data_IF_852862780230
#
_entry.id   IF_852862780230
#
_cell.length_a   1.000
_cell.length_b   1.000
_cell.length_c   1.000
_cell.angle_alpha   90.00
_cell.angle_beta   90.00
_cell.angle_gamma   90.00
#
_symmetry.space_group_name_H-M   'P 1'
#
loop_
_entity.id
_entity.type
_entity.pdbx_description
1 polymer ?
#
# COMPACT_ATOMS: atom_id res chain seq x y z
N UNK A 1 28.70 -10.51 11.92
CA UNK A 1 27.96 -10.92 12.07
C UNK A 1 27.12 -10.15 13.20
N UNK A 2 26.26 -9.14 12.60
CA UNK A 2 24.95 -8.02 13.23
C UNK A 2 23.54 -9.23 12.90
N UNK A 3 23.50 -9.73 14.07
CA UNK A 3 21.81 -10.27 13.83
C UNK A 3 21.02 -9.56 13.97
N UNK A 4 20.42 -8.55 12.82
CA UNK A 4 19.61 -7.74 13.03
C UNK A 4 18.04 -7.95 13.39
N UNK A 5 18.18 -7.64 14.46
CA UNK A 5 16.56 -7.65 15.55
C UNK A 5 15.61 -6.80 14.25
N UNK A 6 15.12 -7.79 13.34
CA UNK A 6 13.70 -7.69 13.04
C UNK A 6 12.73 -7.02 14.10
N UNK A 7 13.23 -5.45 13.63
CA UNK A 7 11.84 -4.30 14.15
C UNK A 7 10.38 -4.69 14.06
N UNK A 8 9.54 -5.33 14.87
CA UNK A 8 8.00 -6.00 14.67
C UNK A 8 7.38 -4.14 14.35
N UNK A 9 6.93 -4.06 12.93
CA UNK A 9 6.20 -3.27 12.96
C UNK A 9 5.37 -2.66 13.80
N UNK A 10 4.54 -1.46 13.98
CA UNK A 10 3.52 -1.08 15.24
C UNK A 10 2.50 -0.90 14.51
N UNK A 11 2.80 -0.05 12.96
CA UNK A 11 1.31 -0.67 12.10
C UNK A 11 2.11 -0.60 10.74
N UNK A 12 1.14 -0.39 9.63
CA UNK A 12 1.37 -0.16 7.88
C UNK A 12 0.83 1.23 7.81
N UNK A 13 0.85 2.04 6.99
CA UNK A 13 0.29 2.96 5.71
C UNK A 13 0.51 2.71 4.60
N UNK A 14 0.05 3.20 3.97
CA UNK A 14 -0.24 3.10 2.04
C UNK A 14 -0.04 4.69 1.68
N UNK A 15 0.94 5.13 1.19
CA UNK A 15 0.94 6.80 0.56
C UNK A 15 1.22 6.40 -1.12
N UNK A 16 0.24 7.20 -1.41
CA UNK A 16 0.13 7.16 -2.80
C UNK A 16 0.90 8.70 -3.35
N UNK A 17 1.44 8.69 -4.54
CA UNK A 17 1.92 9.94 -4.91
C UNK A 17 1.82 10.27 -6.35
N UNK A 18 1.11 11.05 -6.67
CA UNK A 18 0.89 11.49 -7.83
C UNK A 18 1.14 12.91 -8.28
N UNK A 19 1.67 13.37 -9.47
CA UNK A 19 1.57 14.87 -9.54
C UNK A 19 2.30 15.97 -8.55
N UNK A 20 3.38 15.35 -7.85
CA UNK A 20 4.16 15.79 -6.90
C UNK A 20 3.24 16.35 -5.63
N UNK A 21 1.80 15.45 -5.38
CA UNK A 21 1.09 15.61 -4.47
C UNK A 21 1.17 13.99 -3.85
N UNK A 22 1.14 13.84 -2.60
CA UNK A 22 0.89 12.72 -1.91
C UNK A 22 0.08 12.72 -0.91
N UNK A 23 -0.82 11.56 -0.87
CA UNK A 23 -2.13 11.32 -0.31
C UNK A 23 -1.54 9.89 0.81
N UNK A 24 -2.09 9.78 1.98
CA UNK A 24 -1.81 8.59 2.73
C UNK A 24 -2.71 8.33 3.59
N UNK A 25 -2.98 6.98 3.58
CA UNK A 25 -4.17 6.12 4.75
C UNK A 25 -3.63 6.58 6.38
N UNK A 26 -4.43 6.20 6.95
CA UNK A 26 -4.01 6.06 8.27
C UNK A 26 -3.30 4.74 8.63
N UNK A 27 -2.49 5.19 10.06
CA UNK A 27 -1.72 3.95 10.04
C UNK A 27 -2.93 2.85 10.97
N UNK A 28 -2.61 1.45 10.30
CA UNK A 28 -3.18 0.34 10.58
C UNK A 28 -2.54 -0.31 11.87
N UNK A 29 -3.05 -0.33 12.85
CA UNK A 29 -1.90 -1.03 13.54
C UNK A 29 -1.80 -2.91 13.55
N UNK A 30 -0.91 -3.70 14.13
CA UNK A 30 -1.04 -4.84 13.29
C UNK A 30 -1.46 -5.78 14.83
N UNK A 31 -2.40 -6.85 14.40
CA UNK A 31 -2.36 -7.95 15.54
C UNK A 31 -1.08 -8.73 15.19
N UNK A 32 -1.32 -9.73 16.89
CA UNK A 32 -0.65 -11.14 15.68
C UNK A 32 -1.62 -12.13 15.08
N UNK A 33 -1.39 -12.60 14.00
CA UNK A 33 -2.13 -13.84 12.96
C UNK A 33 -2.59 -12.79 12.22
N UNK A 34 -2.56 -11.42 11.80
CA UNK A 34 -3.58 -10.81 10.71
C UNK A 34 -2.60 -10.64 9.69
N UNK A 35 -2.91 -11.63 8.67
CA UNK A 35 -2.26 -11.74 7.00
C UNK A 35 -3.00 -10.53 6.38
N UNK A 36 -3.82 -10.07 7.04
CA UNK A 36 -4.64 -8.66 5.74
C UNK A 36 -5.05 -7.72 6.44
N UNK A 37 -4.39 -6.24 5.77
CA UNK A 37 -5.12 -5.27 6.15
C UNK A 37 -5.46 -4.58 5.32
N UNK A 38 -6.96 -3.94 6.04
CA UNK A 38 -7.90 -3.19 4.70
C UNK A 38 -7.85 -1.86 5.36
N UNK A 39 -7.79 -1.39 4.67
CA UNK A 39 -7.89 0.04 4.65
C UNK A 39 -9.57 0.69 3.72
N UNK A 40 -10.28 0.59 4.20
CA UNK A 40 -11.56 1.52 4.31
C UNK A 40 -11.41 3.10 3.89
N UNK A 41 -10.62 3.41 3.19
CA UNK A 41 -10.08 5.14 3.03
C UNK A 41 -10.38 4.99 2.03
N UNK A 42 -10.54 6.33 1.35
CA UNK A 42 -10.45 6.80 -0.25
C UNK A 42 -9.35 7.48 -0.63
N UNK A 43 -8.97 7.32 -1.34
CA UNK A 43 -7.63 8.28 -1.87
C UNK A 43 -7.78 8.83 -3.40
N UNK A 44 -8.08 9.70 -3.45
CA UNK A 44 -8.17 10.84 -5.36
C UNK A 44 -6.78 10.52 -5.86
N UNK A 45 -7.19 9.79 -7.25
CA UNK A 45 -6.22 9.46 -8.03
C UNK A 45 -6.14 10.55 -8.90
N UNK A 46 -5.35 10.99 -10.19
CA UNK A 46 -5.80 11.84 -11.47
C UNK A 46 -6.58 11.31 -12.41
N UNK A 47 -7.28 11.96 -12.94
CA UNK A 47 -8.79 11.75 -13.97
C UNK A 47 -8.02 10.79 -15.46
N UNK A 48 -6.74 10.85 -15.78
CA UNK A 48 -5.96 10.94 -16.68
C UNK A 48 -5.34 9.93 -16.62
N UNK A 49 -6.00 8.62 -17.40
CA UNK A 49 -5.60 7.12 -16.95
C UNK A 49 -4.02 6.75 -17.96
N UNK A 50 -3.75 7.82 -18.59
CA UNK A 50 -2.10 7.30 -18.75
C UNK A 50 -1.52 8.01 -17.83
N UNK A 51 -2.05 8.65 -16.53
CA UNK A 51 -1.37 9.28 -15.40
C UNK A 51 -0.46 8.30 -14.21
N UNK A 52 0.80 8.59 -13.76
CA UNK A 52 1.55 7.25 -13.55
C UNK A 52 1.18 7.98 -11.74
N UNK A 53 0.87 7.12 -11.35
CA UNK A 53 1.03 7.05 -9.93
C UNK A 53 2.06 6.03 -9.00
N UNK A 54 2.94 6.56 -8.13
CA UNK A 54 3.80 5.84 -7.16
C UNK A 54 2.68 5.32 -6.15
N UNK A 55 2.73 4.24 -5.83
CA UNK A 55 2.74 3.61 -4.37
C UNK A 55 3.33 3.18 -3.67
N UNK A 56 3.40 3.46 -2.46
CA UNK A 56 4.24 2.91 -1.73
C UNK A 56 3.87 2.32 -0.02
N UNK A 57 4.55 1.22 0.29
CA UNK A 57 3.54 0.72 1.22
C UNK A 57 4.98 1.09 2.36
N UNK A 58 4.64 1.35 3.70
CA UNK A 58 5.24 1.93 4.65
C UNK A 58 4.64 0.90 6.21
N UNK A 59 6.03 0.48 6.73
CA UNK A 59 6.38 -0.25 7.88
C UNK A 59 6.15 1.26 9.16
N UNK A 60 5.25 1.49 9.90
CA UNK A 60 5.50 2.43 11.36
C UNK A 60 6.12 1.95 12.13
N UNK A 61 6.79 2.05 13.25
CA UNK A 61 7.34 1.42 14.54
C UNK A 61 7.05 2.49 15.72
N UNK A 62 6.14 3.41 15.23
CA UNK A 62 5.64 4.27 16.30
C UNK A 62 4.37 4.08 16.61
N UNK A 63 3.42 3.97 17.64
CA UNK A 63 2.35 4.30 17.55
C UNK A 63 1.53 5.74 17.59
N UNK A 64 1.77 6.53 17.86
CA UNK A 64 1.73 8.61 17.71
C UNK A 64 1.40 8.37 16.59
N UNK A 65 1.31 9.93 16.36
CA UNK A 65 0.83 10.49 15.13
C UNK A 65 2.23 10.88 14.73
N UNK A 66 2.87 10.16 13.38
CA UNK A 66 4.25 9.78 13.07
C UNK A 66 5.14 10.58 12.60
N UNK A 67 6.02 11.36 13.99
CA UNK A 67 6.97 11.60 13.39
C UNK A 67 8.17 11.55 12.39
N UNK A 68 7.92 10.04 11.79
CA UNK A 68 9.04 9.64 10.86
C UNK A 68 7.64 9.44 9.95
N UNK A 69 7.92 9.13 8.49
CA UNK A 69 7.13 8.34 7.55
C UNK A 69 6.98 6.93 7.16
N UNK A 70 8.25 6.40 8.60
CA UNK A 70 8.37 5.03 8.50
C UNK A 70 9.54 4.44 7.79
N UNK A 71 9.49 3.23 7.58
CA UNK A 71 10.31 2.57 6.61
C UNK A 71 9.91 1.94 5.05
N UNK A 72 9.90 2.51 4.25
CA UNK A 72 9.37 2.27 3.01
C UNK A 72 9.57 0.55 2.74
N UNK A 73 8.86 -0.25 2.84
CA UNK A 73 8.93 -1.60 2.49
C UNK A 73 9.07 -1.94 1.06
N UNK A 74 7.58 -1.33 0.43
CA UNK A 74 7.78 -1.30 -1.47
C UNK A 74 7.34 -0.45 -1.51
N UNK A 75 8.03 0.24 -2.64
CA UNK A 75 7.29 0.61 -3.82
C UNK A 75 6.82 0.47 -5.58
N UNK A 76 5.73 0.80 -5.82
CA UNK A 76 6.08 0.49 -7.37
C UNK A 76 5.03 1.61 -8.11
N UNK A 77 5.68 1.79 -9.32
CA UNK A 77 4.78 3.07 -10.25
C UNK A 77 3.96 2.21 -11.58
N UNK A 78 2.68 2.49 -11.29
CA UNK A 78 1.61 1.94 -12.20
C UNK A 78 1.18 3.25 -12.40
N UNK A 79 0.28 3.02 -13.62
CA UNK A 79 -0.59 4.13 -14.43
C UNK A 79 -2.03 3.86 -13.61
N UNK A 80 -2.89 5.04 -13.71
CA UNK A 80 -4.15 4.88 -13.55
C UNK A 80 -5.27 3.98 -14.32
N UNK A 81 -5.01 3.76 -15.40
CA UNK A 81 -5.52 2.78 -16.53
C UNK A 81 -5.26 1.48 -16.06
N UNK A 82 -3.92 0.93 -15.97
CA UNK A 82 -3.61 -0.69 -15.39
C UNK A 82 -3.74 -0.62 -14.10
N UNK A 83 -4.20 0.35 -13.27
CA UNK A 83 -4.71 0.00 -11.72
C UNK A 83 -6.14 -0.60 -11.76
N UNK A 84 -7.02 0.40 -12.86
CA UNK A 84 -8.34 -0.08 -12.86
C UNK A 84 -8.55 -1.21 -13.68
N UNK A 85 -7.85 -1.74 -14.40
CA UNK A 85 -8.03 -2.87 -15.12
C UNK A 85 -8.08 -3.96 -14.13
N UNK A 86 -6.85 -4.14 -13.21
CA UNK A 86 -6.20 -4.95 -11.99
C UNK A 86 -7.46 -4.79 -11.60
N UNK A 87 -8.01 -3.46 -10.89
CA UNK A 87 -9.40 -3.38 -10.21
C UNK A 87 -10.30 -4.47 -10.46
N UNK A 88 -10.36 -3.90 -11.55
CA UNK A 88 -11.76 -4.21 -12.43
C UNK A 88 -11.91 -5.88 -12.63
N UNK A 89 -10.36 -6.01 -12.38
CA UNK A 89 -10.38 -8.45 -12.93
C UNK A 89 -10.51 -8.72 -11.47
N UNK A 90 -10.20 -7.54 -10.06
CA UNK A 90 -9.52 -8.54 -9.13
C UNK A 90 -8.42 -8.93 -8.83
N UNK A 91 -7.60 -8.64 -9.76
CA UNK A 91 -6.21 -8.99 -9.64
C UNK A 91 -5.35 -8.17 -8.82
N UNK A 92 -4.47 -8.60 -7.64
CA UNK A 92 -3.60 -8.02 -6.92
C UNK A 92 -2.17 -7.24 -7.84
N UNK A 93 -1.89 -6.29 -7.12
CA UNK A 93 -0.56 -6.56 -7.69
C UNK A 93 0.61 -6.94 -7.18
N UNK A 94 1.15 -7.98 -7.08
CA UNK A 94 2.56 -8.65 -6.63
C UNK A 94 3.58 -8.18 -6.54
N UNK A 95 4.26 -7.83 -5.00
CA UNK A 95 5.70 -7.15 -5.06
C UNK A 95 6.59 -8.72 -5.41
N UNK A 96 7.54 -8.35 -5.97
CA UNK A 96 8.52 -9.74 -5.87
C UNK A 96 9.73 -8.98 -4.77
N UNK A 97 9.67 -10.19 -4.35
CA UNK A 97 11.34 -10.15 -3.25
C UNK A 97 12.54 -9.52 -3.73
N UNK A 98 12.92 -8.45 -3.25
CA UNK A 98 14.40 -8.00 -3.37
C UNK A 98 15.47 -9.42 -3.42
N UNK A 99 16.74 -8.58 -4.35
CA UNK A 99 17.82 -10.24 -4.21
C UNK A 99 18.11 -10.68 -3.20
N UNK A 100 18.01 -10.12 -2.04
CA UNK A 100 19.03 -10.40 -0.62
C UNK A 100 17.38 -10.54 0.13
N UNK A 101 16.40 -10.86 -0.42
CA UNK A 101 14.84 -10.41 0.99
C UNK A 101 14.68 -12.03 1.20
N UNK A 102 15.18 -12.66 1.93
CA UNK A 102 14.16 -13.89 2.50
C UNK A 102 13.04 -14.13 2.66
N UNK A 103 12.16 -13.14 3.21
CA UNK A 103 10.70 -12.95 3.44
C UNK A 103 10.21 -11.68 3.42
N UNK A 104 9.53 -11.27 2.61
CA UNK A 104 9.13 -10.04 1.97
C UNK A 104 7.46 -10.26 3.32
N UNK A 105 7.59 -8.98 3.95
CA UNK A 105 6.45 -8.00 4.99
C UNK A 105 5.13 -8.40 4.37
N UNK A 106 5.59 -7.82 2.85
CA UNK A 106 4.58 -7.12 1.84
C UNK A 106 4.23 -8.03 0.52
N UNK A 107 3.78 -8.86 0.26
CA UNK A 107 3.89 -9.75 -0.90
C UNK A 107 2.85 -9.02 -2.28
N UNK A 108 1.73 -8.82 -1.39
CA UNK A 108 0.82 -7.91 -2.47
C UNK A 108 0.06 -6.98 -1.95
N UNK A 109 -0.45 -5.96 -2.93
CA UNK A 109 -1.48 -5.04 -2.62
C UNK A 109 -2.61 -5.50 -3.50
N UNK A 110 -4.02 -5.38 -3.09
CA UNK A 110 -4.82 -5.32 -3.70
C UNK A 110 -5.60 -3.86 -3.65
N UNK A 111 -6.17 -3.14 -4.62
CA UNK A 111 -6.48 -1.78 -4.89
C UNK A 111 -8.02 -2.01 -5.62
N UNK A 112 -8.92 -0.97 -4.76
CA UNK A 112 -10.18 -1.44 -5.70
C UNK A 112 -10.58 0.40 -5.99
N UNK A 113 -10.28 0.08 -7.06
CA UNK A 113 -10.58 1.43 -7.90
C UNK A 113 -11.89 1.62 -8.74
N UNK A 114 -12.56 3.21 -8.21
CA UNK A 114 -13.70 3.11 -8.98
C UNK A 114 -14.06 4.49 -9.81
N UNK A 115 -13.88 4.79 -11.50
CA UNK A 115 -14.02 5.48 -12.28
C UNK A 115 -15.67 6.49 -11.86
N UNK A 116 -15.35 7.55 -11.20
CA UNK A 116 -16.61 8.51 -10.76
C UNK A 116 -16.58 9.54 -12.19
N UNK A 117 -17.84 9.07 -12.98
CA UNK A 117 -17.97 10.12 -14.23
C UNK A 117 -19.28 10.91 -13.64
N UNK A 118 -18.43 12.18 -13.24
CA UNK A 118 -18.95 13.51 -13.02
C UNK A 118 -19.08 14.33 -14.05
N UNK A 119 -20.61 14.41 -14.15
CA UNK A 119 -21.12 15.28 -15.25
C UNK A 119 -20.22 16.49 -16.08
N UNK A 120 -20.09 16.29 -17.24
CA UNK A 120 -19.22 17.11 -18.31
C UNK A 120 -17.28 18.30 -18.18
N UNK A 121 -16.91 17.38 -16.59
CA UNK A 121 -15.56 18.78 -16.81
C UNK A 121 -15.02 17.93 -15.14
N UNK A 122 -15.48 17.14 -14.51
CA UNK A 122 -15.06 16.61 -13.25
C UNK A 122 -14.69 15.07 -12.96
N UNK A 123 -14.14 14.63 -13.83
CA UNK A 123 -14.31 13.25 -13.44
C UNK A 123 -12.92 12.28 -12.50
N UNK A 124 -13.74 12.41 -11.16
CA UNK A 124 -12.53 11.76 -10.03
C UNK A 124 -12.69 10.40 -10.19
N UNK A 125 -11.57 9.69 -9.97
CA UNK A 125 -11.10 8.52 -9.75
C UNK A 125 -10.70 8.22 -8.30
N UNK A 126 -11.73 7.34 -7.53
CA UNK A 126 -11.76 6.85 -5.73
C UNK A 126 -10.90 5.35 -5.97
N UNK A 127 -10.13 5.53 -5.11
CA UNK A 127 -9.13 4.46 -4.76
C UNK A 127 -9.45 3.88 -3.19
N UNK A 128 -9.71 2.47 -3.52
CA UNK A 128 -9.63 1.53 -2.31
C UNK A 128 -8.72 0.93 -1.60
N UNK A 129 -7.88 0.83 -0.47
CA UNK A 129 -6.75 -0.45 -0.36
C UNK A 129 -7.13 -0.92 0.46
N UNK A 130 -6.72 -2.73 0.22
CA UNK A 130 -6.73 -3.83 0.63
C UNK A 130 -5.10 -4.11 0.68
N UNK A 131 -4.48 -4.77 1.98
CA UNK A 131 -2.73 -5.29 1.75
C UNK A 131 -2.78 -6.91 2.47
N UNK A 132 -2.55 -7.59 1.44
CA UNK A 132 -1.78 -9.00 2.75
C UNK A 132 -0.33 -9.20 2.84
N UNK A 133 -0.51 -9.25 4.32
CA UNK A 133 0.98 -9.19 5.50
C UNK A 133 1.43 -11.18 5.31
N UNK A 134 2.35 -11.29 5.24
CA UNK A 134 3.10 -12.63 5.35
C UNK A 134 3.14 -13.08 6.74
N UNK A 135 2.04 -14.28 6.97
CA UNK A 135 1.98 -15.28 8.39
C UNK A 135 3.13 -15.61 9.13
N UNK A 136 4.41 -14.85 8.83
CA UNK A 136 5.73 -15.86 9.30
C UNK A 136 6.05 -14.46 10.48
N UNK A 137 5.34 -14.04 11.16
CA UNK A 137 5.47 -13.21 12.25
C UNK A 137 5.08 -14.84 13.72
N UNK A 138 5.19 -15.45 13.28
CA UNK A 138 5.25 -17.29 13.97
C UNK A 138 6.47 -17.14 14.80
N UNK A 139 6.53 -16.74 15.96
CA UNK A 139 7.79 -16.90 16.82
C UNK A 139 7.47 -18.25 17.47
N UNK A 140 8.93 -19.01 17.21
CA UNK A 140 9.47 -20.19 17.39
C UNK A 140 9.89 -19.98 18.91
N UNK A 141 9.34 -20.07 19.78
CA UNK A 141 9.80 -19.87 21.34
C UNK A 141 11.01 -21.25 21.60
#
# INVERSE_FOLDING_TARGET
>A
LTLGFRLIPAGFHIAITADNAECQTSNKPVYLNQTVLEWNEHILLPCELSSKVRVSVYASFELGPMLCHGEVLRTLEISVGELLDRSEKSRPIIFQPEREEVVSPCTSLFMTVVQRIFDENDAAVLCLLHTTVSDQYNLIF
#
